data_IF_743830429102
#
_entry.id   IF_743830429102
#
_cell.length_a   1.000
_cell.length_b   1.000
_cell.length_c   1.000
_cell.angle_alpha   90.00
_cell.angle_beta   90.00
_cell.angle_gamma   90.00
#
_symmetry.space_group_name_H-M   'P 1'
#
loop_
_entity.id
_entity.type
_entity.pdbx_description
1 polymer ?
#
# COMPACT_ATOMS: atom_id res chain seq x y z
N UNK A 1 -73.90 -13.29 50.44
CA UNK A 1 -73.29 -12.96 48.99
C UNK A 1 -72.12 -12.72 48.84
N UNK A 2 -71.34 -14.11 48.65
CA UNK A 2 -70.38 -14.28 48.35
C UNK A 2 -69.41 -14.08 47.13
N UNK A 3 -68.75 -13.19 46.55
CA UNK A 3 -68.25 -13.04 45.02
C UNK A 3 -66.57 -13.30 45.40
N UNK A 4 -66.33 -14.52 45.11
CA UNK A 4 -64.88 -14.72 44.59
C UNK A 4 -64.26 -13.91 43.56
N UNK A 5 -62.90 -13.17 43.52
CA UNK A 5 -62.26 -12.96 42.51
C UNK A 5 -61.48 -13.83 42.51
N UNK A 6 -61.40 -14.47 41.14
CA UNK A 6 -59.91 -15.15 40.59
C UNK A 6 -59.28 -14.33 40.15
N UNK A 7 -57.96 -14.58 40.46
CA UNK A 7 -56.78 -13.13 40.05
C UNK A 7 -56.39 -14.49 39.18
N UNK A 8 -55.93 -13.82 37.90
CA UNK A 8 -54.95 -14.37 36.79
C UNK A 8 -53.91 -13.83 36.71
N UNK A 9 -52.74 -14.59 37.16
CA UNK A 9 -51.44 -14.22 37.03
C UNK A 9 -51.05 -14.46 35.92
N UNK A 10 -50.64 -13.02 35.02
CA UNK A 10 -49.85 -13.31 33.65
C UNK A 10 -48.49 -13.75 33.72
N UNK A 11 -48.05 -14.50 33.68
CA UNK A 11 -46.73 -15.27 33.32
C UNK A 11 -45.90 -14.12 32.05
N UNK A 12 -45.21 -12.93 32.63
CA UNK A 12 -44.46 -12.64 31.15
C UNK A 12 -43.40 -12.99 30.96
N UNK A 13 -43.00 -14.02 29.84
CA UNK A 13 -41.85 -14.67 29.66
C UNK A 13 -40.96 -13.69 28.96
N UNK A 14 -39.74 -13.15 29.98
CA UNK A 14 -38.74 -11.73 29.15
C UNK A 14 -37.78 -13.28 28.51
N UNK A 15 -38.04 -13.01 26.69
CA UNK A 15 -37.21 -13.32 26.10
C UNK A 15 -36.06 -12.49 25.85
N UNK A 16 -34.89 -13.03 26.65
CA UNK A 16 -33.53 -12.28 26.66
C UNK A 16 -32.86 -12.98 25.01
N UNK A 17 -33.05 -11.46 24.09
CA UNK A 17 -32.24 -12.13 22.65
C UNK A 17 -30.37 -11.40 23.18
N UNK A 18 -30.17 -12.52 23.25
CA UNK A 18 -28.25 -12.45 23.46
C UNK A 18 -27.92 -12.16 22.20
N UNK A 19 -27.26 -11.12 21.67
CA UNK A 19 -26.50 -10.58 20.79
C UNK A 19 -25.38 -11.61 20.17
N UNK A 20 -25.76 -12.68 19.05
CA UNK A 20 -24.91 -13.61 18.39
C UNK A 20 -24.15 -12.54 17.97
N UNK A 21 -22.55 -12.61 18.61
CA UNK A 21 -21.33 -12.08 18.08
C UNK A 21 -21.07 -13.31 16.83
N UNK A 22 -21.41 -11.80 15.41
CA UNK A 22 -20.67 -12.65 14.20
C UNK A 22 -19.41 -13.44 14.82
N UNK A 23 -18.84 -14.29 13.54
CA UNK A 23 -17.09 -15.30 14.01
C UNK A 23 -16.93 -14.01 13.72
N UNK A 24 -15.79 -13.94 13.92
CA UNK A 24 -14.42 -13.20 13.42
C UNK A 24 -13.82 -14.10 12.68
N UNK A 25 -13.44 -13.98 11.40
CA UNK A 25 -12.83 -14.08 10.16
C UNK A 25 -11.61 -14.43 10.64
N UNK A 26 -11.53 -15.48 11.78
CA UNK A 26 -9.75 -16.12 11.60
C UNK A 26 -9.10 -16.81 10.46
N UNK A 27 -9.26 -16.27 9.30
CA UNK A 27 -8.94 -16.57 8.24
C UNK A 27 -7.61 -16.17 8.03
N UNK A 28 -6.50 -17.06 8.56
CA UNK A 28 -5.08 -17.50 8.00
C UNK A 28 -4.44 -16.29 8.55
N UNK A 29 -3.61 -16.26 9.47
CA UNK A 29 -2.41 -15.64 9.55
C UNK A 29 -1.41 -16.78 9.35
N UNK A 30 -0.73 -17.14 8.49
CA UNK A 30 0.21 -18.13 8.02
C UNK A 30 2.01 -17.10 9.21
N UNK A 31 2.17 -18.07 9.90
CA UNK A 31 2.89 -17.47 10.88
C UNK A 31 3.37 -16.11 11.92
N UNK A 32 2.15 -15.02 11.58
CA UNK A 32 2.57 -14.48 12.79
C UNK A 32 3.39 -13.05 12.13
N UNK A 33 3.28 -13.02 10.79
CA UNK A 33 4.93 -12.01 10.45
C UNK A 33 3.34 -11.33 9.50
N UNK A 34 3.83 -9.95 9.23
CA UNK A 34 3.92 -9.16 8.33
C UNK A 34 3.60 -9.68 6.73
N UNK A 35 2.72 -9.26 6.02
CA UNK A 35 2.68 -9.59 4.79
C UNK A 35 3.65 -8.79 4.26
N UNK A 36 4.46 -9.52 2.96
CA UNK A 36 5.77 -8.61 2.42
C UNK A 36 5.37 -8.40 1.05
N UNK A 37 6.06 -7.63 0.56
CA UNK A 37 6.07 -6.86 -0.86
C UNK A 37 7.76 -7.05 -0.96
N UNK A 38 8.07 -7.18 -2.36
CA UNK A 38 9.47 -6.73 -3.00
C UNK A 38 9.17 -5.39 -4.22
N UNK A 39 9.96 -5.16 -3.80
CA UNK A 39 10.09 -3.66 -4.65
C UNK A 39 11.43 -3.18 -5.43
N UNK A 40 11.25 -2.96 -6.91
CA UNK A 40 12.62 -2.48 -7.11
C UNK A 40 12.27 -1.65 -7.87
N UNK A 41 13.63 -0.92 -7.39
CA UNK A 41 13.57 0.54 -7.84
C UNK A 41 14.71 0.92 -8.65
N UNK A 42 13.97 1.59 -9.90
CA UNK A 42 14.91 2.04 -11.32
C UNK A 42 14.85 3.08 -11.24
N UNK A 43 16.30 3.77 -10.86
CA UNK A 43 16.50 4.91 -10.40
C UNK A 43 17.07 6.02 -12.14
N UNK A 44 16.11 5.80 -13.02
CA UNK A 44 16.59 6.84 -14.17
C UNK A 44 16.85 7.71 -14.04
N UNK A 45 16.44 9.17 -13.17
CA UNK A 45 16.48 10.34 -12.73
C UNK A 45 17.56 10.48 -12.35
N UNK A 46 18.68 9.57 -11.70
CA UNK A 46 19.70 9.62 -10.51
C UNK A 46 19.72 10.50 -9.34
N UNK A 47 18.50 10.29 -9.02
CA UNK A 47 18.46 10.57 -7.68
C UNK A 47 19.70 9.77 -6.71
N UNK A 48 20.64 11.16 -6.19
CA UNK A 48 21.54 10.38 -5.02
C UNK A 48 21.04 9.09 -4.74
N UNK A 49 22.39 8.10 -3.92
CA UNK A 49 21.90 7.15 -3.23
C UNK A 49 21.38 7.57 -1.77
N UNK A 50 21.77 8.58 -1.03
CA UNK A 50 21.16 9.46 0.52
C UNK A 50 19.77 9.25 0.07
N UNK A 51 19.52 10.23 -0.69
CA UNK A 51 18.19 10.66 -1.12
C UNK A 51 17.27 9.48 -1.36
N UNK A 52 17.46 8.57 -2.23
CA UNK A 52 16.87 7.27 -2.54
C UNK A 52 16.79 6.54 -0.95
N UNK A 53 17.70 6.19 -0.37
CA UNK A 53 17.38 5.75 1.00
C UNK A 53 16.62 6.16 1.67
N UNK A 54 16.83 7.41 2.10
CA UNK A 54 15.53 8.17 2.77
C UNK A 54 14.39 8.28 2.37
N UNK A 55 14.03 7.80 1.05
CA UNK A 55 12.77 8.00 0.67
C UNK A 55 11.99 6.58 0.70
N UNK A 56 13.03 5.67 0.66
CA UNK A 56 12.49 4.54 0.62
C UNK A 56 12.50 4.13 2.11
N UNK A 57 12.95 4.21 3.05
CA UNK A 57 12.66 4.06 4.64
C UNK A 57 11.45 5.02 5.02
N UNK A 58 11.05 6.30 4.55
CA UNK A 58 9.86 7.21 4.60
C UNK A 58 8.64 6.22 4.29
N UNK A 59 8.83 5.76 2.86
CA UNK A 59 7.90 4.58 1.96
C UNK A 59 7.29 3.44 3.17
N UNK A 60 8.62 2.98 3.46
CA UNK A 60 8.61 2.00 4.21
C UNK A 60 7.45 1.89 5.44
N UNK A 61 7.98 2.95 6.25
CA UNK A 61 7.74 3.07 7.40
C UNK A 61 6.02 3.82 7.10
N UNK A 62 5.55 4.33 6.34
CA UNK A 62 4.17 4.74 5.76
C UNK A 62 3.22 3.19 5.84
N UNK A 63 4.29 2.27 5.11
CA UNK A 63 3.50 0.99 4.58
C UNK A 63 3.01 -0.05 5.83
N UNK A 64 4.48 0.23 6.26
CA UNK A 64 4.49 -0.59 7.96
C UNK A 64 3.99 0.01 9.11
N UNK A 65 3.52 1.02 8.89
CA UNK A 65 2.04 1.56 9.51
C UNK A 65 0.89 0.64 9.47
N UNK A 66 0.78 0.42 7.47
CA UNK A 66 -0.35 -0.01 7.28
C UNK A 66 -0.32 -1.51 7.43
N UNK A 67 0.62 -2.34 8.26
CA UNK A 67 0.78 -3.49 8.53
C UNK A 67 1.67 -4.42 7.21
N UNK A 68 2.58 -3.66 6.15
CA UNK A 68 2.89 -4.58 5.07
C UNK A 68 4.57 -4.10 5.25
N UNK A 69 5.34 -5.22 5.31
CA UNK A 69 6.70 -4.93 5.33
C UNK A 69 7.36 -5.24 3.43
N UNK A 70 8.08 -4.28 3.61
CA UNK A 70 8.91 -3.72 2.10
C UNK A 70 10.21 -4.41 2.26
N UNK A 71 11.00 -5.01 1.03
CA UNK A 71 12.07 -5.29 0.77
C UNK A 71 12.13 -4.58 -0.19
N UNK A 72 13.32 -3.80 -0.60
CA UNK A 72 13.86 -3.17 -1.64
C UNK A 72 15.03 -3.53 -2.27
N UNK A 73 14.85 -3.74 -3.85
CA UNK A 73 15.93 -4.14 -4.53
C UNK A 73 16.30 -2.70 -5.34
N UNK A 74 17.52 -2.44 -5.15
CA UNK A 74 17.74 -1.06 -5.98
C UNK A 74 18.38 -1.22 -7.72
N UNK A 75 17.43 -1.23 -8.51
CA UNK A 75 18.37 -1.37 -10.00
C UNK A 75 18.92 -0.47 -10.89
N UNK A 76 20.14 -0.40 -10.57
CA UNK A 76 20.62 0.06 -11.77
C UNK A 76 20.68 -0.09 -13.41
N UNK A 77 19.58 1.29 -13.77
CA UNK A 77 19.53 1.11 -15.47
C UNK A 77 20.79 1.12 -16.20
N UNK A 78 22.04 1.52 -15.65
CA UNK A 78 23.31 1.46 -16.71
C UNK A 78 24.10 0.08 -16.51
N UNK A 79 23.25 -0.59 -15.61
CA UNK A 79 24.02 -2.10 -15.71
C UNK A 79 23.66 -2.72 -16.53
N UNK A 80 24.20 -3.05 -17.97
CA UNK A 80 23.31 -3.61 -18.74
C UNK A 80 23.44 -5.28 -18.90
N UNK A 81 24.42 -5.54 -18.04
CA UNK A 81 24.94 -7.21 -18.47
C UNK A 81 24.85 -7.87 -16.95
N UNK A 82 23.76 -7.86 -16.37
CA UNK A 82 23.87 -8.75 -15.27
C UNK A 82 22.71 -10.18 -15.96
N UNK A 83 23.10 -10.79 -15.87
CA UNK A 83 22.16 -12.59 -16.64
C UNK A 83 21.14 -12.67 -16.29
N UNK A 84 20.53 -13.42 -17.23
CA UNK A 84 19.39 -14.20 -16.81
C UNK A 84 18.85 -13.86 -14.71
N UNK A 85 20.17 -14.53 -14.59
CA UNK A 85 19.68 -14.19 -12.76
C UNK A 85 19.77 -12.89 -12.37
N UNK A 86 19.42 -12.25 -12.75
CA UNK A 86 19.56 -10.52 -12.34
C UNK A 86 18.36 -10.19 -11.52
N UNK A 87 17.84 -10.05 -10.19
CA UNK A 87 16.83 -10.05 -9.64
C UNK A 87 15.53 -8.67 -11.04
N UNK A 88 16.68 -7.55 -10.75
CA UNK A 88 16.29 -6.45 -11.68
C UNK A 88 15.43 -7.26 -12.91
N UNK A 89 15.41 -8.39 -13.70
CA UNK A 89 15.26 -8.36 -15.05
C UNK A 89 14.38 -9.46 -14.97
N UNK A 90 13.83 -9.86 -13.52
CA UNK A 90 12.84 -10.94 -13.31
C UNK A 90 11.62 -10.96 -13.89
N UNK A 91 10.97 -11.42 -13.99
CA UNK A 91 9.25 -11.22 -14.38
C UNK A 91 8.85 -10.24 -13.05
N UNK A 92 8.01 -9.60 -12.88
CA UNK A 92 6.95 -9.52 -11.37
C UNK A 92 5.51 -10.15 -11.21
N UNK A 93 6.05 -10.94 -10.57
CA UNK A 93 5.46 -12.01 -9.88
C UNK A 93 4.25 -11.57 -9.03
N UNK A 94 3.33 -11.93 -8.67
CA UNK A 94 2.00 -11.16 -7.51
C UNK A 94 2.63 -10.42 -6.49
N UNK A 95 3.52 -10.59 -5.78
CA UNK A 95 4.36 -9.51 -4.65
C UNK A 95 5.43 -8.62 -5.20
N UNK A 96 5.64 -9.15 -6.33
CA UNK A 96 6.79 -8.09 -6.80
C UNK A 96 6.60 -7.40 -7.47
N UNK A 97 6.57 -6.01 -7.46
CA UNK A 97 6.70 -4.89 -7.94
C UNK A 97 7.35 -3.86 -8.49
N UNK A 98 7.43 -3.10 -9.13
CA UNK A 98 8.79 -1.88 -9.88
C UNK A 98 7.88 -0.43 -10.13
N UNK A 99 8.71 0.58 -9.04
CA UNK A 99 8.84 1.79 -9.23
C UNK A 99 10.10 2.60 -9.89
N UNK A 100 9.72 2.77 -10.75
CA UNK A 100 10.59 4.02 -11.95
C UNK A 100 10.51 5.18 -11.69
N UNK A 101 11.77 5.66 -11.19
CA UNK A 101 12.14 7.34 -10.55
C UNK A 101 12.71 7.83 -12.47
N UNK A 102 11.72 8.60 -12.79
CA UNK A 102 11.74 9.82 -13.92
C UNK A 102 12.32 11.17 -13.96
N UNK A 103 12.92 11.30 -14.46
CA UNK A 103 13.51 12.83 -14.83
C UNK A 103 12.02 13.70 -14.67
N UNK A 104 11.20 13.26 -15.49
CA UNK A 104 9.58 13.84 -15.69
C UNK A 104 8.74 12.67 -16.20
N UNK A 105 7.40 12.86 -15.95
CA UNK A 105 6.41 12.13 -16.34
C UNK A 105 6.18 12.03 -18.02
N UNK A 106 5.98 11.55 -18.96
CA UNK A 106 5.73 12.09 -20.30
C UNK A 106 4.57 12.30 -20.35
N UNK A 107 3.83 12.65 -22.05
CA UNK A 107 2.33 12.59 -21.61
C UNK A 107 1.74 11.64 -22.03
N UNK A 108 0.93 11.04 -20.22
CA UNK A 108 0.32 9.61 -20.66
C UNK A 108 -0.91 10.25 -20.81
N UNK A 109 -1.87 9.88 -21.27
CA UNK A 109 -3.31 10.11 -21.31
C UNK A 109 -4.13 9.81 -19.81
N UNK A 110 -4.64 11.01 -19.33
CA UNK A 110 -5.64 11.24 -18.51
C UNK A 110 -4.79 11.48 -17.00
N UNK A 111 -3.24 12.05 -17.25
CA UNK A 111 -2.51 12.82 -16.31
C UNK A 111 -2.34 14.79 -16.99
N UNK A 112 -2.22 15.53 -15.97
CA UNK A 112 -2.48 16.63 -16.19
C UNK A 112 -0.44 17.24 -16.02
N UNK A 113 0.17 18.18 -16.01
CA UNK A 113 1.65 18.43 -15.62
C UNK A 113 2.02 18.61 -14.15
N UNK A 114 0.73 18.79 -13.72
CA UNK A 114 0.90 18.19 -11.79
C UNK A 114 1.01 16.90 -11.05
N UNK A 115 0.28 16.14 -12.35
CA UNK A 115 0.83 14.68 -11.86
C UNK A 115 2.35 14.23 -11.51
N UNK A 116 2.42 14.08 -10.01
CA UNK A 116 3.95 13.19 -9.87
C UNK A 116 3.58 11.94 -9.37
N UNK A 117 3.02 11.22 -9.73
CA UNK A 117 3.07 9.68 -10.39
C UNK A 117 1.75 8.86 -10.81
N UNK A 118 2.34 8.17 -11.40
CA UNK A 118 1.20 6.83 -12.36
C UNK A 118 1.40 5.72 -11.80
N UNK A 119 0.66 4.21 -11.52
CA UNK A 119 0.63 3.17 -10.90
C UNK A 119 -0.51 2.50 -12.07
N UNK A 120 -0.15 1.73 -12.62
CA UNK A 120 -0.36 0.67 -13.68
C UNK A 120 0.02 -1.28 -13.28
N UNK A 121 -0.57 -1.88 -13.40
CA UNK A 121 -0.15 -3.61 -12.90
C UNK A 121 0.62 -3.67 -11.78
N UNK A 122 1.67 -3.99 -12.03
CA UNK A 122 2.73 -4.06 -10.58
C UNK A 122 3.76 -2.63 -10.95
N UNK A 123 4.06 -1.73 -11.39
CA UNK A 123 4.59 -1.20 -11.90
C UNK A 123 3.85 0.17 -11.51
N UNK A 124 4.36 1.43 -10.75
CA UNK A 124 4.80 2.36 -10.04
C UNK A 124 5.55 3.28 -11.48
N UNK A 125 5.06 4.96 -11.46
CA UNK A 125 6.62 5.96 -11.92
C UNK A 125 6.04 6.91 -11.12
N UNK A 126 7.07 7.53 -11.08
CA UNK A 126 7.25 9.13 -10.02
C UNK A 126 8.42 9.74 -10.70
N UNK A 127 7.76 11.51 -10.81
CA UNK A 127 8.65 12.19 -11.59
C UNK A 127 9.30 12.91 -10.44
N UNK A 128 11.01 13.23 -11.12
CA UNK A 128 11.96 14.09 -9.47
C UNK A 128 11.41 15.01 -9.71
N UNK A 129 11.05 15.85 -11.10
CA UNK A 129 11.09 17.28 -11.52
C UNK A 129 9.52 17.33 -10.32
N UNK A 130 8.69 16.80 -10.47
CA UNK A 130 7.45 17.13 -9.84
C UNK A 130 7.68 17.14 -7.94
N UNK A 131 8.58 16.01 -7.52
CA UNK A 131 8.96 15.97 -6.51
C UNK A 131 10.21 16.97 -5.69
N UNK A 132 10.79 17.78 -6.63
CA UNK A 132 11.63 18.49 -6.46
C UNK A 132 10.94 19.68 -6.19
N UNK A 133 10.02 20.12 -7.44
CA UNK A 133 9.28 22.00 -7.54
C UNK A 133 8.31 21.87 -6.12
N UNK A 134 7.69 20.54 -5.79
CA UNK A 134 6.43 20.48 -4.44
C UNK A 134 7.65 20.99 -3.08
N UNK A 135 8.71 19.90 -3.41
CA UNK A 135 9.84 19.84 -2.23
C UNK A 135 10.26 21.82 -2.09
N UNK A 136 10.61 22.28 -2.82
CA UNK A 136 10.78 23.68 -2.98
C UNK A 136 9.77 24.39 -2.47
N UNK A 137 8.44 24.47 -3.30
CA UNK A 137 7.20 25.18 -2.82
C UNK A 137 6.82 24.73 -1.27
N UNK A 138 6.86 23.51 -0.93
CA UNK A 138 7.00 23.90 0.84
C UNK A 138 7.94 23.80 1.73
N UNK A 139 8.93 24.08 1.28
CA UNK A 139 10.13 24.19 1.90
C UNK A 139 10.58 23.00 2.81
N UNK A 140 10.88 21.60 2.32
CA UNK A 140 10.87 20.78 2.73
C UNK A 140 11.85 20.03 2.01
N UNK A 141 12.55 18.71 2.25
CA UNK A 141 13.37 17.73 1.72
C UNK A 141 12.68 17.28 0.65
N UNK A 142 13.40 16.71 -0.83
CA UNK A 142 12.88 16.26 -1.79
C UNK A 142 12.40 14.23 -1.49
N UNK A 143 13.35 13.86 -0.16
CA UNK A 143 13.27 12.54 0.16
C UNK A 143 11.83 12.70 1.22
N UNK A 144 11.74 13.98 1.44
CA UNK A 144 9.91 13.53 2.84
C UNK A 144 9.13 14.37 1.69
N UNK A 145 9.46 14.25 0.03
CA UNK A 145 7.86 14.11 -1.17
C UNK A 145 8.38 12.82 -1.71
N UNK A 146 9.55 12.58 -2.15
CA UNK A 146 9.63 11.01 -2.79
C UNK A 146 9.30 9.61 -2.11
N UNK A 147 9.11 9.71 -0.94
CA UNK A 147 9.01 8.58 -0.12
C UNK A 147 7.59 8.69 0.04
N UNK A 148 6.86 9.84 0.17
CA UNK A 148 5.08 9.51 0.12
C UNK A 148 4.55 9.09 -0.66
N UNK A 149 5.70 9.77 -2.39
CA UNK A 149 4.96 9.57 -3.58
C UNK A 149 4.90 8.23 -3.33
N UNK A 150 6.15 7.70 -3.49
CA UNK A 150 6.20 5.91 -3.71
C UNK A 150 5.08 5.47 -3.37
N UNK A 151 5.05 5.49 -1.55
CA UNK A 151 4.03 4.83 -1.00
C UNK A 151 2.58 4.70 -1.73
N UNK A 152 2.22 6.22 -2.17
CA UNK A 152 1.05 6.63 -2.46
C UNK A 152 0.93 5.66 -3.96
N UNK A 153 1.99 5.45 -4.68
CA UNK A 153 1.70 4.83 -6.36
C UNK A 153 1.81 3.04 -5.78
N UNK A 154 2.82 2.72 -4.31
CA UNK A 154 2.45 1.62 -4.30
C UNK A 154 1.26 1.15 -3.70
N UNK A 155 0.30 2.45 -3.03
CA UNK A 155 -1.05 2.51 -2.88
C UNK A 155 -2.20 1.71 -3.73
N UNK A 156 -1.98 2.75 -4.91
CA UNK A 156 -2.53 2.42 -6.21
C UNK A 156 -2.31 1.10 -6.53
N UNK A 157 -0.81 0.78 -6.66
CA UNK A 157 -1.47 -0.92 -7.25
C UNK A 157 -2.09 -1.50 -5.95
N UNK A 158 -2.17 -1.65 -4.97
CA UNK A 158 -2.79 -2.38 -3.98
C UNK A 158 -3.92 -2.05 -3.85
N UNK A 159 -4.82 -1.25 -4.01
CA UNK A 159 -5.96 -0.41 -3.90
C UNK A 159 -7.00 -0.16 -5.12
N UNK A 160 -6.27 -0.20 -6.15
CA UNK A 160 -6.64 0.26 -7.30
C UNK A 160 -6.84 1.54 -7.98
N UNK A 161 -7.19 1.63 -9.56
CA UNK A 161 -7.27 3.15 -9.75
C UNK A 161 -8.17 4.10 -8.80
N UNK A 162 -9.54 3.73 -8.06
CA UNK A 162 -10.31 4.74 -7.31
C UNK A 162 -9.50 4.56 -5.66
N UNK A 163 -8.54 4.47 -5.71
CA UNK A 163 -7.73 4.24 -4.11
C UNK A 163 -7.73 5.60 -3.76
N UNK A 164 -8.22 7.21 -4.12
CA UNK A 164 -7.99 8.44 -3.41
C UNK A 164 -8.99 8.61 -2.17
N UNK A 165 -8.90 9.62 -1.45
CA UNK A 165 -9.41 9.70 -0.32
C UNK A 165 -9.35 11.18 0.34
N UNK A 166 -10.42 11.48 0.72
CA UNK A 166 -9.84 13.27 1.16
C UNK A 166 -8.89 13.31 2.17
N UNK A 167 -8.31 12.36 2.72
CA UNK A 167 -7.34 12.32 3.64
C UNK A 167 -6.43 11.54 3.87
N UNK A 168 -5.05 11.33 4.43
CA UNK A 168 -4.01 10.29 4.55
C UNK A 168 -2.91 10.26 3.17
N UNK A 169 -2.07 9.31 3.13
CA UNK A 169 -1.19 9.44 2.42
C UNK A 169 -1.84 9.13 0.65
N UNK A 170 -3.26 8.49 0.42
CA UNK A 170 -4.39 8.41 -0.89
C UNK A 170 -4.65 9.55 -0.95
N UNK A 171 -4.48 11.07 -0.48
CA UNK A 171 -4.87 12.09 -0.83
C UNK A 171 -4.46 12.39 -2.33
N UNK A 172 -5.41 13.13 -3.67
CA UNK A 172 -4.88 13.38 -4.74
C UNK A 172 -4.18 14.40 -4.69
N UNK A 173 -3.83 15.48 -4.04
CA UNK A 173 -2.88 16.53 -3.52
C UNK A 173 -2.61 16.91 -2.11
N UNK A 174 -1.27 16.43 -1.52
CA UNK A 174 -1.19 17.03 -0.44
C UNK A 174 -1.18 18.90 -0.64
N UNK A 175 -0.86 19.13 0.80
CA UNK A 175 -0.85 20.62 1.56
C UNK A 175 0.16 20.62 2.14
N UNK A 176 1.14 21.65 2.42
CA UNK A 176 1.71 22.29 3.09
C UNK A 176 1.50 21.54 4.73
N UNK A 177 0.33 21.46 5.09
CA UNK A 177 0.19 21.01 6.29
C UNK A 177 0.35 19.61 6.44
N UNK A 178 -0.15 18.75 5.04
CA UNK A 178 0.07 17.59 5.46
C UNK A 178 1.55 17.24 5.59
N UNK A 179 2.84 17.77 4.92
CA UNK A 179 3.91 17.61 5.13
C UNK A 179 4.41 18.18 6.99
N UNK A 180 3.48 19.37 7.26
CA UNK A 180 3.43 19.53 8.52
C UNK A 180 3.24 18.79 9.85
N UNK A 181 2.31 17.60 9.31
CA UNK A 181 1.88 17.03 10.03
C UNK A 181 2.04 15.57 9.92
N UNK A 182 3.17 15.44 8.84
CA UNK A 182 3.50 14.08 8.82
C UNK A 182 4.50 12.96 10.31
N UNK A 183 4.38 13.68 11.04
CA UNK A 183 5.28 12.80 11.65
C UNK A 183 3.94 12.38 12.85
N UNK A 184 2.58 12.89 12.35
CA UNK A 184 1.70 12.73 13.89
C UNK A 184 0.71 11.67 12.69
N UNK A 185 1.38 11.71 11.11
CA UNK A 185 0.27 10.52 11.08
C UNK A 185 -0.35 10.88 9.55
N UNK A 186 -0.35 12.16 8.94
CA UNK A 186 -0.56 12.99 8.40
C UNK A 186 -0.60 11.81 6.38
N UNK A 187 0.11 10.96 6.71
CA UNK A 187 0.82 10.41 5.33
C UNK A 187 0.03 9.08 6.10
N UNK A 188 -0.09 8.79 6.60
CA UNK A 188 -1.09 6.98 6.68
C UNK A 188 -1.88 6.76 6.35
N UNK A 189 -2.36 5.83 5.71
CA UNK A 189 -3.11 4.86 4.73
C UNK A 189 -4.87 5.25 6.16
N UNK A 190 -5.42 4.95 5.88
CA UNK A 190 -6.86 5.12 6.86
C UNK A 190 -6.88 3.79 7.19
N UNK A 191 -7.79 3.76 8.48
CA UNK A 191 -8.09 2.06 8.81
C UNK A 191 -8.75 1.35 7.58
N UNK A 192 -9.26 2.06 7.12
CA UNK A 192 -10.43 1.36 5.57
C UNK A 192 -9.36 0.58 4.58
N UNK A 193 -8.17 1.75 4.29
CA UNK A 193 -7.40 1.17 3.25
C UNK A 193 -6.40 0.15 3.74
N UNK A 194 -6.03 0.41 4.99
CA UNK A 194 -4.93 -0.06 5.49
C UNK A 194 -5.13 -1.70 5.95
N UNK A 195 -6.55 -1.79 6.08
CA UNK A 195 -7.38 -2.91 5.84
C UNK A 195 -7.18 -3.94 4.44
N UNK A 196 -7.88 -3.10 3.17
CA UNK A 196 -7.59 -3.11 2.19
C UNK A 196 -6.26 -3.65 1.35
N UNK A 197 -5.06 -3.24 1.48
CA UNK A 197 -3.91 -3.50 1.31
C UNK A 197 -3.23 -4.54 2.33
N UNK A 198 -3.59 -4.84 3.01
CA UNK A 198 -3.07 -5.87 3.85
C UNK A 198 -3.87 -7.05 3.00
N UNK A 199 -5.46 -7.28 2.60
CA UNK A 199 -6.20 -8.29 2.29
C UNK A 199 -5.73 -8.73 1.13
N UNK A 200 -5.47 -7.43 0.40
CA UNK A 200 -4.34 -7.80 -1.19
C UNK A 200 -3.43 -8.30 -0.79
N UNK A 201 -2.32 -7.85 -0.30
CA UNK A 201 -0.89 -8.48 -0.54
C UNK A 201 -1.06 -10.03 0.06
N UNK A 202 -2.05 -10.24 1.42
CA UNK A 202 -2.06 -11.74 1.97
C UNK A 202 -2.87 -12.59 0.70
N UNK A 203 -3.34 -12.14 -0.30
CA UNK A 203 -4.24 -12.81 -1.31
C UNK A 203 -3.14 -13.08 -2.69
N UNK A 204 -2.11 -11.72 -3.06
CA UNK A 204 -1.42 -11.74 -3.69
C UNK A 204 0.20 -13.32 -3.30
N UNK A 205 0.05 -13.11 -2.00
CA UNK A 205 1.55 -14.31 -1.18
C UNK A 205 0.27 -15.65 -1.38
N UNK A 206 -0.48 -15.97 -1.56
CA UNK A 206 -1.22 -17.19 -1.55
C UNK A 206 -1.04 -17.37 -3.19
N UNK A 207 -1.20 -16.39 -4.25
CA UNK A 207 -1.14 -16.60 -5.49
C UNK A 207 0.23 -17.36 -5.72
N UNK A 208 1.25 -16.22 -5.67
CA UNK A 208 2.60 -16.50 -6.01
C UNK A 208 2.77 -17.72 -5.30
N UNK A 209 2.61 -18.52 -3.67
CA UNK A 209 2.76 -20.20 -3.59
C UNK A 209 2.05 -21.12 -4.24
N UNK A 210 1.01 -20.75 -4.85
CA UNK A 210 0.43 -21.67 -5.73
C UNK A 210 0.96 -21.56 -6.88
N UNK A 211 1.32 -20.92 -7.37
CA UNK A 211 2.29 -20.40 -8.80
C UNK A 211 3.77 -21.31 -8.64
N UNK A 212 4.41 -21.14 -7.67
CA UNK A 212 5.63 -21.88 -7.26
C UNK A 212 5.43 -23.82 -7.30
N UNK A 213 4.52 -24.39 -6.84
CA UNK A 213 3.68 -25.18 -6.50
C UNK A 213 4.01 -25.71 -7.59
N UNK A 214 3.20 -25.37 -8.54
CA UNK A 214 2.72 -25.90 -10.28
C UNK A 214 3.73 -26.31 -10.88
N UNK A 215 4.92 -25.21 -11.03
CA UNK A 215 6.02 -24.71 -11.83
C UNK A 215 7.03 -26.25 -11.52
N UNK A 216 6.90 -26.38 -10.13
CA UNK A 216 7.65 -27.34 -9.50
C UNK A 216 7.22 -28.81 -9.38
N UNK A 217 5.72 -28.66 -9.91
CA UNK A 217 5.41 -30.36 -10.29
C UNK A 217 5.58 -30.54 -12.05
N UNK A 218 5.46 -29.43 -12.80
CA UNK A 218 5.68 -29.84 -14.19
C UNK A 218 7.49 -30.15 -14.46
N UNK A 219 8.18 -30.09 -13.86
CA UNK A 219 9.52 -30.19 -14.15
C UNK A 219 10.04 -31.70 -13.71
N UNK A 220 9.74 -32.18 -12.80
CA UNK A 220 9.79 -33.94 -12.96
C UNK A 220 9.24 -34.68 -13.81
#
# INVERSE_FOLDING_TARGET
MNRSFKGFVLLAALLTFAPQALPEDRSGNHDGLPPRINVRVHNYAQVSTEILAQAEAEAAGILGKAGIEVSWTNCDPTQKDLGDADECNQFLGPTNMAVRILPFLGAIPGTDKKTMGFALGNLASVSIRRVNEEAAEFGVQPYEVLGPAIAHELGHLLLGRKGHSPTGIMRAHWRREDYERAPRGAFNFTAEQARSVRAEVGRRVKEQGTAEVTTATVTK
#
